data_IF_887802238277
#
_entry.id   IF_887802238277
#
_cell.length_a   1.000
_cell.length_b   1.000
_cell.length_c   1.000
_cell.angle_alpha   90.00
_cell.angle_beta   90.00
_cell.angle_gamma   90.00
#
_symmetry.space_group_name_H-M   'P 1'
#
loop_
_entity.id
_entity.type
_entity.pdbx_description
1 polymer ?
#
# COMPACT_ATOMS: atom_id res chain seq x y z
N UNK A 1 0.82 13.25 14.12
CA UNK A 1 -1.05 12.81 13.35
C UNK A 1 -1.85 12.89 13.00
N UNK A 2 -2.32 13.06 11.86
CA UNK A 2 -3.66 13.99 11.63
C UNK A 2 -3.82 14.00 10.10
N UNK A 3 -3.05 13.91 8.96
CA UNK A 3 -3.12 13.95 7.87
C UNK A 3 -3.99 12.99 6.86
N UNK A 4 -3.57 11.91 7.71
CA UNK A 4 -4.26 10.63 6.88
C UNK A 4 -6.27 10.81 6.82
N UNK A 5 -6.67 11.78 7.42
CA UNK A 5 -7.85 11.05 7.84
C UNK A 5 -8.86 12.40 7.01
N UNK A 6 -7.76 13.47 6.12
CA UNK A 6 -8.70 14.66 4.86
C UNK A 6 -8.83 14.03 3.72
N UNK A 7 -8.73 12.42 3.85
CA UNK A 7 -8.73 11.79 2.54
C UNK A 7 -8.01 12.39 1.25
N UNK A 8 -6.65 12.82 2.20
CA UNK A 8 -5.55 12.82 1.40
C UNK A 8 -4.63 12.12 1.02
N UNK A 9 -4.06 12.16 0.13
CA UNK A 9 -2.87 10.42 -0.47
C UNK A 9 -1.63 11.04 0.19
N UNK A 10 -1.34 10.18 0.88
CA UNK A 10 0.22 10.21 1.52
C UNK A 10 0.79 9.51 0.65
N UNK A 11 1.71 9.86 0.00
CA UNK A 11 3.11 9.22 0.09
C UNK A 11 4.46 9.08 0.80
N UNK A 12 4.95 8.13 1.36
CA UNK A 12 6.03 8.44 2.63
C UNK A 12 7.03 7.46 1.62
N UNK A 13 8.40 8.08 0.98
CA UNK A 13 9.53 7.20 0.51
C UNK A 13 10.33 7.15 2.11
N UNK A 14 10.84 6.03 2.37
CA UNK A 14 11.79 5.65 3.89
C UNK A 14 12.68 4.20 3.30
N UNK A 15 13.60 4.03 3.99
CA UNK A 15 14.30 3.05 4.32
C UNK A 15 14.03 2.02 5.83
N UNK A 16 13.18 2.37 6.29
CA UNK A 16 12.68 2.22 7.22
C UNK A 16 11.27 1.61 7.16
N UNK A 17 11.57 -0.06 7.31
CA UNK A 17 10.72 -0.98 7.02
C UNK A 17 9.40 -1.11 7.99
N UNK A 18 9.46 -0.53 9.18
CA UNK A 18 8.06 -0.64 9.83
C UNK A 18 7.25 0.53 9.91
N UNK A 19 7.96 1.81 9.39
CA UNK A 19 7.11 3.21 8.68
C UNK A 19 6.23 2.42 7.59
N UNK A 20 7.25 1.97 6.66
CA UNK A 20 6.65 1.53 5.32
C UNK A 20 5.49 0.53 5.51
N UNK A 21 5.44 -0.51 6.38
CA UNK A 21 4.65 -1.34 6.98
C UNK A 21 3.43 -1.31 7.01
N UNK A 22 3.23 0.09 7.62
CA UNK A 22 2.11 0.90 8.34
C UNK A 22 0.96 1.31 7.26
N UNK A 23 1.59 1.39 5.73
CA UNK A 23 0.63 1.80 4.66
C UNK A 23 -0.26 1.06 4.00
N UNK A 24 -1.46 1.32 4.16
CA UNK A 24 -2.47 0.52 3.16
C UNK A 24 -1.62 -0.15 1.58
N UNK A 25 -0.65 0.65 0.93
CA UNK A 25 -0.22 0.17 -0.13
C UNK A 25 1.36 0.28 0.31
N UNK A 26 1.86 -0.83 -0.28
CA UNK A 26 3.46 -0.87 0.44
C UNK A 26 4.30 -1.41 -1.35
N UNK A 27 5.22 -0.64 -1.44
CA UNK A 27 5.57 -0.27 -2.62
C UNK A 27 7.22 -0.58 -2.39
N UNK A 28 8.16 -2.03 -3.17
CA UNK A 28 9.53 -1.68 -3.02
C UNK A 28 10.30 -1.22 -4.37
N UNK A 29 10.89 -0.93 -4.54
CA UNK A 29 11.61 -0.21 -5.67
C UNK A 29 13.49 -0.68 -5.24
N UNK A 30 14.06 -1.15 -6.29
CA UNK A 30 15.57 -1.62 -6.74
C UNK A 30 15.48 -0.97 -7.83
N UNK A 31 16.68 -0.20 -8.05
CA UNK A 31 17.36 -0.29 -9.48
C UNK A 31 16.38 0.65 -10.36
N UNK A 32 15.64 1.38 -9.33
CA UNK A 32 14.45 2.21 -10.57
C UNK A 32 13.11 0.94 -11.36
N UNK A 33 13.27 -0.06 -11.16
CA UNK A 33 12.24 -1.24 -11.06
C UNK A 33 11.59 -1.29 -9.44
N UNK A 34 9.76 -1.26 -9.85
CA UNK A 34 9.02 -1.99 -8.95
C UNK A 34 9.18 -3.39 -8.72
N UNK A 35 9.85 -4.18 -7.56
CA UNK A 35 9.93 -5.45 -7.28
C UNK A 35 8.75 -6.06 -6.37
N UNK A 36 8.09 -5.10 -5.42
CA UNK A 36 7.10 -5.63 -4.78
C UNK A 36 6.00 -4.28 -4.47
N UNK A 37 4.25 -4.41 -5.04
CA UNK A 37 3.34 -4.43 -4.95
C UNK A 37 2.73 -4.78 -4.07
N UNK A 38 2.30 -4.57 -2.70
CA UNK A 38 1.21 -4.90 -1.70
C UNK A 38 0.21 -3.62 -1.78
N UNK A 39 -1.21 -4.39 -1.67
CA UNK A 39 -2.20 -3.63 -1.40
C UNK A 39 -2.59 -4.68 0.67
N UNK A 40 -2.36 -3.95 1.14
CA UNK A 40 -3.09 -4.04 2.68
C UNK A 40 -4.52 -3.89 2.94
N UNK A 41 -5.10 -5.00 2.69
CA UNK A 41 -6.89 -4.94 3.11
C UNK A 41 -7.37 -4.63 4.34
N UNK A 42 -7.75 -3.84 4.41
CA UNK A 42 -7.79 -3.66 6.36
C UNK A 42 -9.52 -4.60 6.51
N UNK A 43 -9.91 -5.45 5.55
CA UNK A 43 -10.80 -6.25 5.68
C UNK A 43 -10.61 -7.81 5.19
N UNK A 44 -10.83 -8.52 5.75
CA UNK A 44 -10.38 -9.78 5.17
C UNK A 44 -11.07 -10.73 4.09
N UNK A 45 -11.61 -9.60 2.96
CA UNK A 45 -12.55 -10.42 2.21
C UNK A 45 -11.17 -10.39 1.35
N UNK A 46 -11.25 -11.55 1.08
CA UNK A 46 -10.86 -12.19 -0.54
C UNK A 46 -11.17 -12.05 -1.55
N UNK A 47 -10.19 -11.13 -2.61
CA UNK A 47 -10.32 -10.68 -3.46
C UNK A 47 -11.00 -11.08 -4.27
N UNK A 48 -12.48 -11.54 -4.77
CA UNK A 48 -12.90 -12.78 -5.54
C UNK A 48 -13.39 -11.54 -6.91
N UNK A 49 -12.08 -11.65 -7.64
CA UNK A 49 -12.06 -10.63 -9.25
C UNK A 49 -13.33 -11.26 -9.66
N UNK A 50 -14.88 -11.44 -9.61
CA UNK A 50 -16.27 -11.88 -10.20
C UNK A 50 -15.41 -11.18 -11.96
N UNK A 51 -15.35 -12.43 -12.85
CA UNK A 51 -15.21 -12.40 -14.12
C UNK A 51 -16.84 -12.01 -14.54
N UNK A 52 -16.97 -10.76 -15.19
CA UNK A 52 -18.13 -9.99 -16.12
C UNK A 52 -18.65 -11.14 -17.38
N UNK A 53 -19.47 -11.62 -16.74
CA UNK A 53 -20.50 -12.98 -17.66
C UNK A 53 -20.62 -12.45 -19.23
#
# INVERSE_FOLDING_TARGET
EGLNDQGVTLIVVTHDGSLGARARRQLLMADGALEHDRWRSPLGLTDVCVLPT
#
